data_IF_040690622667
#
_entry.id   IF_040690622667
#
_cell.length_a   1.000
_cell.length_b   1.000
_cell.length_c   1.000
_cell.angle_alpha   90.00
_cell.angle_beta   90.00
_cell.angle_gamma   90.00
#
_symmetry.space_group_name_H-M   'P 1'
#
loop_
_entity.id
_entity.type
_entity.pdbx_description
1 polymer ?
#
# COMPACT_ATOMS: atom_id res chain seq x y z
N UNK A 1 -7.79 -9.58 1.63
CA UNK A 1 -6.79 -8.23 1.50
C UNK A 1 -5.41 -8.53 1.13
N UNK A 2 -4.34 -8.23 0.52
CA UNK A 2 -3.19 -9.05 -0.50
C UNK A 2 -2.33 -8.17 0.51
N UNK A 3 -0.96 -8.94 0.47
CA UNK A 3 0.16 -7.90 1.33
C UNK A 3 1.63 -8.28 0.87
N UNK A 4 2.52 -7.50 0.52
CA UNK A 4 3.68 -8.17 0.03
C UNK A 4 5.23 -6.98 0.71
N UNK A 5 6.06 -7.96 1.48
CA UNK A 5 7.32 -7.00 1.76
C UNK A 5 8.30 -6.85 0.97
N UNK A 6 8.14 -7.98 -0.18
CA UNK A 6 8.99 -8.00 -1.62
C UNK A 6 8.62 -7.00 -2.70
N UNK A 7 9.51 -6.93 -3.19
CA UNK A 7 9.77 -5.89 -4.81
C UNK A 7 7.73 -6.09 -5.36
N UNK A 8 7.20 -5.20 -5.42
CA UNK A 8 5.98 -5.54 -5.99
C UNK A 8 5.70 -5.86 -7.09
N UNK A 9 6.25 -5.51 -7.78
CA UNK A 9 6.32 -5.50 -9.06
C UNK A 9 6.02 -6.91 -9.92
N UNK A 10 6.88 -8.16 -9.79
CA UNK A 10 6.75 -9.21 -9.82
C UNK A 10 6.59 -10.23 -9.30
N UNK A 11 5.31 -9.45 -8.12
CA UNK A 11 5.10 -10.04 -6.75
C UNK A 11 3.26 -9.87 -7.04
N UNK A 12 2.93 -8.67 -6.29
CA UNK A 12 2.04 -8.60 -5.54
C UNK A 12 0.98 -8.04 -7.22
N UNK A 13 1.73 -6.96 -7.99
CA UNK A 13 1.20 -6.24 -9.08
C UNK A 13 1.26 -7.14 -9.93
N UNK A 14 1.88 -8.19 -10.69
CA UNK A 14 1.42 -9.57 -11.22
C UNK A 14 0.67 -9.56 -11.28
N UNK A 15 -0.85 -9.27 -10.85
CA UNK A 15 -2.28 -9.70 -10.72
C UNK A 15 -2.67 -8.52 -11.64
N UNK A 16 -2.34 -7.43 -11.16
CA UNK A 16 -2.76 -6.08 -11.43
C UNK A 16 -2.55 -5.12 -12.94
N UNK A 17 -2.31 -5.82 -14.00
CA UNK A 17 -1.31 -5.30 -15.05
C UNK A 17 -1.75 -3.78 -16.01
N UNK A 18 -3.14 -3.59 -15.69
CA UNK A 18 -3.71 -2.27 -15.74
C UNK A 18 -3.23 -1.28 -14.60
N UNK A 19 -2.69 -1.41 -13.85
CA UNK A 19 -2.57 -1.06 -12.68
C UNK A 19 -1.00 -0.91 -12.90
N UNK A 20 -0.40 -1.45 -13.27
CA UNK A 20 1.15 -1.75 -12.45
C UNK A 20 1.93 -0.55 -13.42
N UNK A 21 2.05 0.08 -14.45
CA UNK A 21 2.53 1.05 -14.92
C UNK A 21 2.40 2.00 -14.21
N UNK A 22 1.64 2.57 -13.77
CA UNK A 22 0.96 3.71 -12.96
C UNK A 22 1.29 3.44 -12.02
N UNK A 23 1.74 2.31 -10.92
CA UNK A 23 1.68 2.34 -9.70
C UNK A 23 3.20 2.25 -9.50
N UNK A 24 4.02 1.74 -10.30
CA UNK A 24 5.44 1.39 -10.17
C UNK A 24 6.31 2.55 -10.85
N UNK A 25 5.32 3.59 -11.79
CA UNK A 25 5.77 5.15 -11.81
C UNK A 25 6.08 5.89 -10.29
N UNK A 26 5.10 5.56 -9.58
CA UNK A 26 5.37 6.23 -7.70
C UNK A 26 6.25 5.73 -7.39
N UNK A 27 6.35 4.27 -7.31
CA UNK A 27 7.67 3.92 -5.96
C UNK A 27 8.91 4.29 -7.00
N UNK A 28 9.00 4.60 -8.12
CA UNK A 28 10.51 4.68 -8.66
C UNK A 28 10.42 6.13 -9.20
N UNK A 29 9.83 7.51 -9.35
CA UNK A 29 10.11 8.40 -9.23
C UNK A 29 10.98 8.95 -8.73
N UNK A 30 11.52 8.47 -7.25
CA UNK A 30 12.15 8.85 -6.07
C UNK A 30 13.73 8.71 -6.37
N UNK A 31 13.60 7.90 -7.38
CA UNK A 31 14.77 7.19 -7.33
C UNK A 31 15.68 7.35 -8.84
N UNK A 32 17.05 7.37 -9.07
CA UNK A 32 17.12 7.45 -10.50
C UNK A 32 17.26 5.83 -11.25
N UNK A 33 17.10 4.79 -10.73
CA UNK A 33 16.73 3.34 -11.02
C UNK A 33 15.69 2.56 -10.66
N UNK A 34 15.28 2.02 -11.59
CA UNK A 34 14.78 0.55 -10.67
C UNK A 34 15.59 -0.02 -9.73
N UNK A 35 16.66 -0.47 -10.04
CA UNK A 35 18.10 -1.44 -9.20
C UNK A 35 17.89 -0.32 -7.72
N UNK A 36 18.34 0.82 -7.98
CA UNK A 36 18.12 1.91 -6.76
C UNK A 36 16.52 1.41 -5.95
N UNK A 37 15.65 2.02 -6.50
CA UNK A 37 14.41 2.14 -5.50
C UNK A 37 14.23 0.18 -5.42
N UNK A 38 14.14 -0.78 -5.95
CA UNK A 38 14.33 -2.10 -5.56
C UNK A 38 15.37 -2.58 -4.16
N UNK A 39 16.78 -1.69 -4.24
CA UNK A 39 17.82 -2.21 -2.91
C UNK A 39 17.37 -1.35 -1.85
N UNK A 40 16.84 -0.30 -2.24
CA UNK A 40 16.38 0.98 -1.08
C UNK A 40 14.77 -0.13 0.29
N UNK A 41 13.64 -0.25 -1.28
CA UNK A 41 12.81 -1.28 -0.66
C UNK A 41 13.06 -2.49 0.21
N UNK A 42 14.12 -3.27 -0.37
CA UNK A 42 14.57 -4.37 0.35
C UNK A 42 15.33 -3.56 1.58
N UNK A 43 16.06 -2.90 2.11
CA UNK A 43 16.50 -2.45 3.09
C UNK A 43 16.00 -2.15 4.26
N UNK A 44 15.17 -0.97 3.13
CA UNK A 44 14.29 0.06 4.50
C UNK A 44 12.66 -0.98 4.91
N UNK A 45 13.00 -2.47 4.40
CA UNK A 45 11.99 -3.11 4.38
C UNK A 45 10.46 -1.92 3.97
N UNK A 46 10.04 -1.50 3.32
CA UNK A 46 8.97 -1.06 2.10
C UNK A 46 8.10 -1.86 2.74
N UNK A 47 6.63 -2.05 2.17
CA UNK A 47 5.51 -2.56 2.07
C UNK A 47 4.68 -2.60 1.23
N UNK A 48 3.74 -2.90 0.52
CA UNK A 48 2.74 -2.85 -0.23
C UNK A 48 1.43 -3.71 0.56
N UNK A 49 0.19 -2.95 0.87
CA UNK A 49 -1.15 -3.56 1.09
C UNK A 49 -1.90 -3.53 -0.67
N UNK A 50 -2.88 -4.22 -1.18
CA UNK A 50 -3.94 -4.03 -1.67
C UNK A 50 -5.26 -4.14 -1.06
N UNK A 51 -6.24 -2.84 -0.95
CA UNK A 51 -7.88 -3.13 -0.33
C UNK A 51 -8.50 -2.79 -1.70
N UNK A 52 -8.92 -4.04 -1.59
CA UNK A 52 -10.01 -4.84 -2.88
C UNK A 52 -11.55 -4.32 -2.56
N UNK A 53 -12.00 -4.13 -4.12
CA UNK A 53 -13.47 -4.67 -3.16
C UNK A 53 -14.29 -5.35 -2.68
N UNK A 54 -14.02 -7.01 -2.33
CA UNK A 54 -14.27 -8.14 -1.90
C UNK A 54 -13.55 -7.97 -0.47
N UNK A 55 -12.85 -7.12 -0.01
CA UNK A 55 -12.05 -7.27 0.85
C UNK A 55 -13.17 -6.74 1.91
N UNK A 56 -12.93 -7.86 3.25
CA UNK A 56 -13.65 -8.18 4.43
C UNK A 56 -12.77 -7.49 5.89
N UNK A 57 -13.83 -7.05 6.70
CA UNK A 57 -13.31 -6.84 7.91
C UNK A 57 -12.67 -7.79 8.83
N UNK A 58 -13.17 -8.89 8.50
CA UNK A 58 -12.57 -10.61 8.91
C UNK A 58 -11.27 -11.03 8.04
N UNK A 59 -11.26 -10.59 7.11
CA UNK A 59 -9.87 -10.77 6.71
C UNK A 59 -8.50 -9.58 7.07
N UNK A 60 -9.15 -8.70 7.07
CA UNK A 60 -8.12 -7.36 8.04
C UNK A 60 -8.30 -8.18 9.32
N UNK A 61 -8.75 -8.51 10.02
CA UNK A 61 -8.33 -8.84 11.65
C UNK A 61 -7.84 -10.34 12.03
N UNK A 62 -7.31 -11.07 10.80
CA UNK A 62 -6.81 -11.82 10.90
C UNK A 62 -5.43 -11.68 10.62
N UNK A 63 -5.25 -10.60 9.84
CA UNK A 63 -3.98 -10.31 9.06
C UNK A 63 -3.07 -9.82 10.70
N UNK A 64 -1.63 -10.22 10.72
CA UNK A 64 -0.83 -10.05 11.81
C UNK A 64 -1.18 -8.17 12.40
N UNK A 65 -0.94 -8.10 13.36
CA UNK A 65 -1.30 -7.31 14.74
C UNK A 65 -0.39 -6.56 13.95
N UNK A 66 1.06 -5.99 13.40
CA UNK A 66 1.73 -5.37 13.03
C UNK A 66 1.75 -4.47 11.60
N UNK A 67 1.03 -5.62 10.82
CA UNK A 67 0.50 -5.32 9.69
C UNK A 67 -0.51 -4.35 9.65
N UNK A 68 -1.56 -4.94 10.30
CA UNK A 68 -3.03 -4.12 10.77
C UNK A 68 -2.62 -2.45 10.92
N UNK A 69 -1.91 -2.52 12.09
CA UNK A 69 -0.89 -1.21 12.65
C UNK A 69 -0.32 -0.45 11.92
N UNK A 70 0.04 -0.70 10.57
CA UNK A 70 0.59 -0.38 9.25
C UNK A 70 -0.40 0.24 7.98
N UNK A 71 -1.01 -0.56 8.13
CA UNK A 71 -2.38 -0.43 7.38
C UNK A 71 -3.49 0.56 7.92
N UNK A 72 -3.23 0.85 9.17
CA UNK A 72 -4.21 2.08 9.95
C UNK A 72 -3.51 3.25 9.97
N UNK A 73 -2.19 3.02 10.15
CA UNK A 73 -1.32 4.21 10.45
C UNK A 73 -1.13 4.80 8.56
N UNK A 74 -0.84 4.37 7.38
CA UNK A 74 -0.94 4.67 6.64
C UNK A 74 -2.33 5.18 5.82
N UNK A 75 -3.60 4.94 6.45
CA UNK A 75 -4.70 5.21 6.13
C UNK A 75 -5.12 6.68 6.91
N UNK A 76 -4.42 6.80 7.82
CA UNK A 76 -4.73 7.69 8.63
C UNK A 76 -3.52 8.82 8.63
N UNK A 77 -2.41 8.23 8.12
CA UNK A 77 -1.87 9.80 7.89
C UNK A 77 -0.73 9.80 6.71
N UNK A 78 -1.32 9.54 5.49
CA UNK A 78 -0.94 9.48 4.40
C UNK A 78 0.32 10.85 4.26
N UNK A 79 1.56 10.41 3.94
CA UNK A 79 2.59 11.57 3.53
C UNK A 79 2.36 11.64 2.15
N UNK A 80 1.46 11.20 0.91
CA UNK A 80 1.55 11.27 -0.67
C UNK A 80 -0.11 10.04 -0.81
N UNK A 81 -0.56 11.09 -1.68
CA UNK A 81 -1.72 10.47 -2.27
C UNK A 81 -2.07 10.75 -3.99
N UNK A 82 -2.05 9.33 -4.32
CA UNK A 82 -1.60 9.29 -6.13
C UNK A 82 -3.27 8.97 -6.62
N UNK A 83 -3.43 9.33 -7.96
CA UNK A 83 -4.70 9.20 -8.37
C UNK A 83 -3.80 7.98 -9.47
N UNK A 84 -4.27 6.73 -9.19
CA UNK A 84 -3.80 5.78 -10.41
C UNK A 84 -4.74 5.62 -11.65
N UNK A 85 -5.65 5.30 -10.93
CA UNK A 85 -7.23 5.07 -12.22
C UNK A 85 -8.63 6.03 -11.89
N UNK A 86 -8.94 5.62 -12.02
CA UNK A 86 -10.85 6.09 -12.06
C UNK A 86 -11.21 5.43 -10.61
N UNK A 87 -10.80 4.40 -10.65
CA UNK A 87 -11.27 3.29 -9.08
C UNK A 87 -10.39 3.37 -8.31
N UNK A 88 -8.99 3.56 -8.60
CA UNK A 88 -7.99 3.55 -7.51
C UNK A 88 -6.75 4.34 -7.43
N UNK A 89 -6.29 4.48 -6.14
CA UNK A 89 -5.68 5.57 -5.42
C UNK A 89 -4.70 4.42 -4.62
N UNK A 90 -3.49 5.25 -4.96
CA UNK A 90 -2.43 5.13 -3.98
C UNK A 90 -2.09 6.06 -2.84
N UNK A 91 -1.74 5.65 -1.49
CA UNK A 91 -1.69 5.97 -0.71
C UNK A 91 0.12 5.55 0.02
N UNK A 92 1.09 6.55 0.27
CA UNK A 92 2.26 6.19 0.68
C UNK A 92 2.45 7.16 1.92
N UNK A 93 2.81 6.42 3.15
CA UNK A 93 3.05 6.22 4.79
C UNK A 93 4.39 6.34 4.79
N UNK A 94 4.73 7.28 5.77
CA UNK A 94 6.30 6.89 5.80
C UNK A 94 6.35 6.65 7.45
N UNK A 95 6.84 5.11 8.06
CA UNK A 95 6.67 4.19 9.23
C UNK A 95 7.96 4.94 9.94
N UNK A 96 9.28 5.28 9.15
CA UNK A 96 10.41 5.64 10.26
C UNK A 96 10.99 6.63 9.58
N UNK A 97 12.68 7.20 10.20
CA UNK A 97 13.46 7.92 10.16
C UNK A 97 14.32 7.54 8.97
N UNK A 98 14.35 6.36 8.77
CA UNK A 98 15.11 5.30 7.76
C UNK A 98 14.35 5.40 6.54
N UNK A 99 13.32 6.20 6.14
CA UNK A 99 12.34 6.31 5.28
C UNK A 99 11.38 5.53 4.50
N UNK A 100 11.37 3.90 5.64
CA UNK A 100 10.49 2.70 5.61
C UNK A 100 9.10 3.07 5.44
N UNK A 101 8.76 3.01 3.58
CA UNK A 101 6.81 3.37 3.70
C UNK A 101 6.21 2.27 3.41
N UNK A 102 5.10 2.33 3.63
CA UNK A 102 3.94 1.46 3.29
C UNK A 102 2.94 2.03 2.40
N UNK A 103 2.86 1.15 0.77
CA UNK A 103 1.92 1.66 0.20
C UNK A 103 0.60 1.00 0.39
N UNK A 104 -0.59 1.56 0.16
CA UNK A 104 -1.46 1.01 -0.07
C UNK A 104 -2.69 0.85 -1.33
N UNK A 105 -2.58 0.87 -1.69
CA UNK A 105 -3.27 0.51 -3.34
C UNK A 105 -4.59 0.36 -3.14
N UNK A 106 -5.78 1.10 -2.84
CA UNK A 106 -7.07 0.68 -2.64
C UNK A 106 -7.83 1.16 -3.79
N UNK A 107 -8.95 0.45 -3.67
CA UNK A 107 -9.98 0.56 -4.79
C UNK A 107 -11.14 1.26 -4.10
N UNK A 108 -11.91 2.29 -4.47
CA UNK A 108 -12.54 3.43 -4.35
C UNK A 108 -13.66 2.97 -3.11
N UNK A 109 -14.18 1.94 -4.80
CA UNK A 109 -15.49 1.46 -3.86
C UNK A 109 -15.34 -0.06 -2.70
N UNK A 110 -14.14 0.31 -2.19
CA UNK A 110 -13.76 -1.06 -0.91
C UNK A 110 -14.77 -0.71 0.13
N UNK A 111 -15.80 -1.64 0.57
CA UNK A 111 -16.72 -1.13 1.46
C UNK A 111 -15.83 -0.99 3.21
N UNK A 112 -14.82 -1.95 3.27
CA UNK A 112 -13.91 -1.70 4.32
C UNK A 112 -13.38 -0.50 4.25
N UNK A 113 -12.71 0.24 3.93
CA UNK A 113 -12.46 1.53 3.94
C UNK A 113 -13.48 2.53 5.29
N UNK A 114 -14.55 2.66 5.13
CA UNK A 114 -15.46 3.32 6.32
C UNK A 114 -15.43 2.90 7.17
N UNK A 115 -15.11 1.42 7.69
CA UNK A 115 -14.85 0.88 8.45
C UNK A 115 -13.30 0.92 9.09
N UNK A 116 -12.90 0.86 8.75
CA UNK A 116 -11.31 0.72 9.42
C UNK A 116 -11.38 2.23 9.74
N UNK A 117 -11.57 3.52 9.13
CA UNK A 117 -11.72 4.56 9.37
C UNK A 117 -12.71 5.38 10.39
N UNK A 118 -13.76 4.03 11.01
CA UNK A 118 -14.31 3.83 12.04
C UNK A 118 -13.90 3.67 13.42
N UNK A 119 -13.17 2.46 13.02
CA UNK A 119 -12.57 2.05 14.24
C UNK A 119 -11.02 2.94 14.57
N UNK A 120 -10.99 4.07 14.07
CA UNK A 120 -9.97 5.37 15.29
C UNK A 120 -10.93 6.01 15.84
N UNK A 121 -12.24 5.70 16.03
CA UNK A 121 -13.15 6.47 17.52
C UNK A 121 -13.32 6.05 18.36
N UNK A 122 -13.02 4.91 18.54
CA UNK A 122 -13.04 3.99 20.09
C UNK A 122 -11.42 4.23 20.83
#
# INVERSE_FOLDING_TARGET
>A
MKTCMEWPEETLLAAYPALHISVMEQIIEPFSSVEEARAFWVETGCSMVIIEQGDSVSEFQVLPQHTQNQVMFGLRYPEQEFAISEDWRLLLAILNDEGAGIYLLIHSNAPLLPTLEAMHHE
#
